data_IF_640282673789
#
_entry.id   IF_640282673789
#
_cell.length_a   1.000
_cell.length_b   1.000
_cell.length_c   1.000
_cell.angle_alpha   90.00
_cell.angle_beta   90.00
_cell.angle_gamma   90.00
#
_symmetry.space_group_name_H-M   'P 1'
#
loop_
_entity.id
_entity.type
_entity.pdbx_description
1 polymer ?
#
# COMPACT_ATOMS: atom_id res chain seq x y z
N UNK A 1 -19.45 -3.07 26.63
CA UNK A 1 -20.58 -2.96 26.13
C UNK A 1 -20.82 -3.98 25.12
N UNK A 2 -22.10 -4.07 24.78
CA UNK A 2 -22.10 -5.68 23.82
C UNK A 2 -21.40 -5.53 22.23
N UNK A 3 -21.13 -6.57 22.42
CA UNK A 3 -20.33 -6.38 21.14
C UNK A 3 -21.21 -7.00 19.84
N UNK A 4 -22.42 -6.35 19.96
CA UNK A 4 -23.13 -6.98 18.66
C UNK A 4 -23.06 -6.68 17.50
N UNK A 5 -21.95 -5.23 17.29
CA UNK A 5 -21.69 -4.54 15.83
C UNK A 5 -20.83 -5.70 15.15
N UNK A 6 -20.22 -6.42 16.25
CA UNK A 6 -19.11 -7.46 15.43
C UNK A 6 -19.51 -9.38 15.64
N UNK A 7 -20.74 -9.48 16.35
CA UNK A 7 -21.26 -10.54 16.59
C UNK A 7 -21.03 -11.21 15.43
N UNK A 8 -21.01 -10.82 14.63
CA UNK A 8 -21.55 -12.06 12.74
C UNK A 8 -19.64 -12.26 12.46
N UNK A 9 -18.75 -11.33 12.55
CA UNK A 9 -17.61 -11.65 12.39
C UNK A 9 -17.22 -12.73 13.58
N UNK A 10 -17.58 -12.38 14.87
CA UNK A 10 -16.83 -13.29 16.01
C UNK A 10 -17.58 -14.78 15.85
N UNK A 11 -18.21 -14.85 15.20
CA UNK A 11 -18.83 -16.24 14.73
C UNK A 11 -18.14 -16.69 13.63
N UNK A 12 -17.31 -16.11 12.65
CA UNK A 12 -16.44 -16.57 11.54
C UNK A 12 -14.92 -16.84 12.54
N UNK A 13 -14.28 -15.91 13.35
CA UNK A 13 -12.87 -15.98 13.23
C UNK A 13 -13.06 -15.53 15.02
N UNK A 14 -13.58 -15.79 15.83
CA UNK A 14 -13.94 -16.21 17.31
C UNK A 14 -13.67 -14.67 17.95
N UNK A 15 -13.55 -14.80 18.93
CA UNK A 15 -13.51 -13.16 19.69
C UNK A 15 -12.01 -13.04 19.96
N UNK A 16 -11.01 -14.34 19.58
CA UNK A 16 -9.96 -13.79 19.95
C UNK A 16 -9.20 -13.20 18.37
N UNK A 17 -10.24 -13.43 17.31
CA UNK A 17 -9.70 -13.14 16.21
C UNK A 17 -10.23 -11.65 16.09
N UNK A 18 -11.37 -11.24 16.89
CA UNK A 18 -11.91 -10.03 16.95
C UNK A 18 -10.77 -8.99 17.51
N UNK A 19 -10.24 -9.52 18.97
CA UNK A 19 -9.42 -9.26 19.65
C UNK A 19 -7.86 -8.41 18.97
N UNK A 20 -7.52 -9.51 18.17
CA UNK A 20 -6.45 -9.34 17.29
C UNK A 20 -6.53 -7.80 16.21
N UNK A 21 -7.77 -8.32 16.17
CA UNK A 21 -8.01 -6.91 14.89
C UNK A 21 -8.02 -5.49 15.67
N UNK A 22 -8.43 -5.50 16.51
CA UNK A 22 -8.83 -4.40 17.30
C UNK A 22 -7.22 -3.81 18.03
N UNK A 23 -6.31 -4.69 18.52
CA UNK A 23 -5.31 -4.65 18.93
C UNK A 23 -4.45 -3.86 17.84
N UNK A 24 -4.52 -4.85 16.42
CA UNK A 24 -3.35 -4.20 15.14
C UNK A 24 -3.33 -3.11 14.94
N UNK A 25 -1.62 -2.69 15.02
CA UNK A 25 -1.55 -1.40 14.86
C UNK A 25 -1.04 -1.89 13.15
N UNK A 26 -1.91 -0.71 12.13
CA UNK A 26 -1.66 -1.18 10.68
C UNK A 26 -1.00 0.14 10.29
N UNK A 27 -0.34 0.67 9.68
CA UNK A 27 0.13 1.22 8.97
C UNK A 27 -0.19 0.83 6.97
N UNK A 28 -0.94 1.91 6.32
CA UNK A 28 -1.34 2.29 4.91
C UNK A 28 -0.31 3.10 4.29
N UNK A 29 0.20 3.22 3.31
CA UNK A 29 0.98 3.97 2.32
C UNK A 29 0.75 3.71 1.54
N UNK A 30 0.00 5.16 0.70
CA UNK A 30 -1.13 5.19 -0.13
C UNK A 30 -2.51 5.04 0.02
N UNK A 31 -3.20 6.21 0.23
CA UNK A 31 -5.13 5.81 0.31
C UNK A 31 -5.60 6.66 -1.02
N UNK A 32 -5.15 6.30 -2.05
CA UNK A 32 -5.81 6.41 -3.07
C UNK A 32 -6.89 5.55 -3.68
N UNK A 33 -6.86 5.25 -4.93
CA UNK A 33 -8.49 4.35 -5.19
C UNK A 33 -8.34 2.68 -4.28
N UNK A 34 -7.08 1.83 -4.10
CA UNK A 34 -7.23 1.06 -3.38
C UNK A 34 -6.76 1.15 -1.58
N UNK A 35 -6.04 2.05 -1.51
CA UNK A 35 -5.44 2.17 -0.27
C UNK A 35 -7.08 2.81 0.36
N UNK A 36 -7.93 3.77 0.05
CA UNK A 36 -9.13 3.88 0.69
C UNK A 36 -10.08 3.01 1.18
N UNK A 37 -10.17 2.02 -0.29
CA UNK A 37 -11.12 0.89 0.45
C UNK A 37 -10.65 -0.17 1.36
N UNK A 38 -9.16 -0.77 1.36
CA UNK A 38 -8.55 -1.34 2.06
C UNK A 38 -8.57 -0.47 3.84
N UNK A 39 -8.46 0.83 4.39
CA UNK A 39 -8.79 1.40 4.97
C UNK A 39 -10.15 1.57 5.20
N UNK A 40 -11.31 1.96 4.36
CA UNK A 40 -12.86 1.60 4.87
C UNK A 40 -13.02 0.19 5.57
N UNK A 41 -12.64 -1.03 4.56
CA UNK A 41 -12.88 -2.29 5.26
C UNK A 41 -12.19 -2.55 6.28
N UNK A 42 -10.99 -1.88 6.99
CA UNK A 42 -10.24 -2.26 8.25
C UNK A 42 -10.92 -1.62 9.30
N UNK A 43 -11.82 -0.34 8.66
CA UNK A 43 -12.50 0.09 9.59
C UNK A 43 -13.73 -0.64 10.48
N UNK A 44 -14.59 -0.96 9.44
CA UNK A 44 -15.63 -1.83 9.41
C UNK A 44 -14.91 -3.08 10.46
N UNK A 45 -14.37 -3.82 9.93
CA UNK A 45 -13.40 -4.40 10.69
C UNK A 45 -13.08 -4.26 12.12
N UNK A 46 -13.24 -3.36 12.34
CA UNK A 46 -13.03 -3.32 13.77
C UNK A 46 -11.30 -2.87 14.48
N UNK A 47 -10.60 -2.43 13.06
CA UNK A 47 -9.20 -1.93 13.54
C UNK A 47 -9.52 -0.70 13.84
N UNK A 48 -8.36 -0.44 15.53
CA UNK A 48 -8.38 0.69 16.04
C UNK A 48 -7.05 1.80 16.08
N UNK A 49 -6.30 1.17 15.26
CA UNK A 49 -4.74 1.30 15.67
C UNK A 49 -4.36 2.17 13.94
N UNK A 50 -4.83 3.05 13.24
CA UNK A 50 -4.19 3.31 12.13
C UNK A 50 -2.84 4.18 12.01
N UNK A 51 -2.10 4.36 11.10
CA UNK A 51 -1.13 5.07 10.61
C UNK A 51 -1.55 4.95 8.61
N UNK A 52 -1.70 6.59 8.82
CA UNK A 52 -2.05 6.89 7.28
C UNK A 52 -0.89 7.38 6.62
N UNK A 53 -0.79 7.25 5.51
CA UNK A 53 0.38 7.88 4.53
C UNK A 53 0.00 8.21 3.43
N UNK A 54 0.28 9.71 2.82
CA UNK A 54 0.13 10.29 1.17
C UNK A 54 0.10 11.41 1.36
N UNK A 55 1.02 12.10 0.58
CA UNK A 55 1.15 13.49 0.18
C UNK A 55 0.26 14.18 -0.79
N UNK A 56 -0.52 13.32 -1.28
CA UNK A 56 -1.99 14.05 -2.30
C UNK A 56 -2.74 14.87 -1.78
N UNK A 57 -3.04 15.85 -2.83
CA UNK A 57 -4.31 16.34 -2.64
C UNK A 57 -5.56 15.83 -3.38
N UNK A 58 -6.72 15.84 -3.10
CA UNK A 58 -7.42 15.27 -3.80
C UNK A 58 -7.85 16.11 -4.92
N UNK A 59 -8.04 15.51 -6.11
CA UNK A 59 -8.53 16.10 -7.28
C UNK A 59 -9.57 15.61 -8.18
N UNK A 60 -10.70 16.41 -8.48
CA UNK A 60 -11.62 16.33 -9.47
C UNK A 60 -11.26 14.95 -10.13
N UNK A 61 -10.46 14.39 -10.83
CA UNK A 61 -9.87 13.05 -11.10
C UNK A 61 -10.06 12.06 -10.09
N UNK A 62 -10.04 12.28 -9.20
CA UNK A 62 -9.58 10.95 -7.89
C UNK A 62 -11.50 10.61 -7.16
N UNK A 63 -12.58 11.41 -7.29
CA UNK A 63 -13.78 11.65 -7.10
C UNK A 63 -14.39 10.08 -7.56
N UNK A 64 -14.25 9.63 -8.66
CA UNK A 64 -14.25 8.47 -9.34
C UNK A 64 -14.35 7.13 -8.42
N UNK A 65 -13.18 7.35 -7.73
CA UNK A 65 -12.33 5.91 -7.59
C UNK A 65 -11.67 6.38 -5.67
N UNK A 66 -11.57 7.51 -4.90
CA UNK A 66 -11.39 7.62 -3.86
C UNK A 66 -12.60 7.50 -2.82
N UNK A 67 -12.31 6.21 -2.08
CA UNK A 67 -13.59 5.99 -1.47
C UNK A 67 -14.06 7.47 -0.41
N UNK A 68 -14.73 7.63 0.35
CA UNK A 68 -15.13 9.03 1.03
C UNK A 68 -14.78 10.48 0.39
N UNK A 69 -14.66 10.27 -0.32
CA UNK A 69 -14.18 11.52 -1.33
C UNK A 69 -15.28 11.82 -1.62
N UNK A 70 -15.56 14.01 -1.68
CA UNK A 70 -16.36 14.49 -1.79
C UNK A 70 -15.96 15.63 -2.50
N UNK A 71 -17.35 16.26 -3.51
CA UNK A 71 -17.14 17.34 -4.25
C UNK A 71 -15.87 18.73 -3.54
N UNK A 72 -16.54 18.77 -2.14
CA UNK A 72 -16.04 19.58 -1.92
C UNK A 72 -14.98 19.72 -1.54
N UNK A 73 -14.33 18.06 -1.16
CA UNK A 73 -12.46 17.97 -1.06
C UNK A 73 -11.77 18.55 -1.88
N UNK A 74 -12.30 17.93 -3.24
CA UNK A 74 -11.66 18.54 -4.75
C UNK A 74 -11.51 19.74 -4.72
N UNK A 75 -12.65 20.81 -3.99
CA UNK A 75 -12.78 22.24 -4.41
C UNK A 75 -11.62 22.73 -3.37
N UNK A 76 -11.61 22.02 -2.40
CA UNK A 76 -10.83 22.79 -1.56
C UNK A 76 -9.39 22.11 -1.23
N UNK A 77 -9.04 21.24 -2.51
CA UNK A 77 -7.99 20.71 -2.36
C UNK A 77 -7.27 19.68 -0.55
N UNK A 78 -8.07 19.50 -0.38
CA UNK A 78 -8.57 18.59 0.76
C UNK A 78 -7.15 17.84 0.51
N UNK A 79 -5.94 17.28 2.18
CA UNK A 79 -4.91 16.25 1.65
C UNK A 79 -6.14 14.62 1.42
N UNK A 80 -5.61 14.08 1.03
CA UNK A 80 -5.79 12.41 0.99
C UNK A 80 -6.28 12.10 1.99
N UNK A 81 -5.14 12.21 3.20
CA UNK A 81 -5.17 11.64 4.31
C UNK A 81 -5.98 12.65 5.44
N UNK A 82 -6.41 13.64 5.34
CA UNK A 82 -8.04 13.80 5.88
C UNK A 82 -9.37 13.61 5.21
N UNK A 83 -9.30 13.33 4.81
CA UNK A 83 -10.68 12.30 3.77
C UNK A 83 -10.69 11.29 4.34
N UNK A 84 -9.54 10.68 4.20
CA UNK A 84 -9.31 9.03 4.87
C UNK A 84 -9.68 8.99 6.19
N UNK A 85 -9.42 9.94 7.37
CA UNK A 85 -9.34 10.29 8.75
C UNK A 85 -10.88 10.40 8.97
N UNK A 86 -11.16 11.04 8.32
CA UNK A 86 -12.87 11.65 8.17
C UNK A 86 -13.52 10.23 8.26
N UNK A 87 -13.07 9.40 7.32
CA UNK A 87 -13.84 8.11 7.00
C UNK A 87 -14.09 7.34 7.70
N UNK A 88 -12.40 6.87 8.35
CA UNK A 88 -12.32 6.18 9.36
C UNK A 88 -13.49 6.42 10.68
N UNK A 89 -13.19 7.63 10.73
CA UNK A 89 -14.00 8.10 12.47
C UNK A 89 -15.26 8.35 12.32
N UNK A 90 -15.99 8.16 10.61
CA UNK A 90 -17.23 8.22 10.89
C UNK A 90 -17.72 6.57 10.93
N UNK A 91 -17.24 6.01 10.59
CA UNK A 91 -17.20 4.36 10.58
C UNK A 91 -16.98 3.61 12.05
N UNK A 92 -15.74 4.08 12.83
CA UNK A 92 -15.37 3.60 13.95
C UNK A 92 -14.94 4.62 14.83
N UNK A 93 -15.45 5.26 15.69
CA UNK A 93 -15.80 6.21 16.43
C UNK A 93 -14.30 6.28 17.77
N UNK A 94 -14.48 4.99 17.49
CA UNK A 94 -13.10 4.44 18.66
C UNK A 94 -11.71 4.47 17.86
N UNK A 95 -11.44 4.57 16.62
CA UNK A 95 -10.20 4.69 15.99
C UNK A 95 -9.20 5.72 16.48
N UNK A 96 -8.20 5.06 16.44
CA UNK A 96 -6.68 6.26 16.71
C UNK A 96 -5.98 7.06 15.63
N UNK A 97 -6.36 7.36 14.52
CA UNK A 97 -5.77 7.69 13.47
C UNK A 97 -4.61 8.73 13.97
N UNK A 98 -3.23 8.30 13.30
CA UNK A 98 -2.49 9.51 12.89
C UNK A 98 -2.40 9.29 11.51
N UNK A 99 -2.41 10.73 10.86
CA UNK A 99 -2.41 10.85 9.65
C UNK A 99 -0.45 11.29 9.13
N UNK A 100 -0.28 11.33 8.14
CA UNK A 100 1.37 12.02 7.88
C UNK A 100 0.57 12.32 6.30
N UNK A 101 0.67 13.51 6.20
CA UNK A 101 0.26 14.32 4.46
C UNK A 101 1.78 14.78 4.55
N UNK A 102 2.83 13.35 3.99
CA UNK A 102 3.88 13.60 3.67
C UNK A 102 4.45 12.50 2.94
N UNK A 103 5.30 12.73 1.81
CA UNK A 103 6.14 11.82 0.85
C UNK A 103 6.65 10.45 2.11
N UNK A 104 6.95 9.55 1.34
CA UNK A 104 7.26 8.31 2.16
C UNK A 104 8.48 8.36 2.24
N UNK A 105 9.59 9.15 1.61
CA UNK A 105 10.39 9.22 1.70
C UNK A 105 11.46 10.34 2.93
N UNK A 106 9.98 10.98 3.61
CA UNK A 106 10.21 11.70 4.87
C UNK A 106 10.77 10.70 6.17
N UNK A 107 11.92 11.28 6.89
CA UNK A 107 12.26 10.56 7.95
C UNK A 107 11.47 10.43 8.97
N UNK A 108 10.28 11.24 9.40
CA UNK A 108 8.93 10.57 10.37
C UNK A 108 8.58 9.99 10.02
N UNK A 109 7.76 9.56 8.48
CA UNK A 109 6.90 8.76 8.07
C UNK A 109 7.85 7.32 8.02
N UNK A 110 9.01 6.81 7.42
CA UNK A 110 9.88 6.41 7.66
C UNK A 110 10.06 5.40 9.19
N UNK A 111 10.05 6.03 10.35
CA UNK A 111 10.19 6.02 11.60
C UNK A 111 8.85 5.69 11.57
N UNK A 112 7.96 6.17 11.71
CA UNK A 112 6.46 6.08 12.21
C UNK A 112 6.06 4.69 11.62
N UNK A 113 6.76 4.28 10.54
CA UNK A 113 5.98 2.93 9.99
C UNK A 113 6.66 1.49 10.29
N UNK A 114 7.78 1.81 10.77
CA UNK A 114 8.67 0.99 11.85
C UNK A 114 8.29 0.16 13.25
N UNK A 115 7.07 1.00 13.42
CA UNK A 115 6.64 0.80 15.00
C UNK A 115 5.26 -0.19 14.60
N UNK A 116 4.70 -0.47 13.54
CA UNK A 116 3.56 -1.32 12.82
C UNK A 116 3.98 -2.82 12.95
N UNK A 117 2.51 -3.28 13.18
CA UNK A 117 2.72 -4.83 13.59
C UNK A 117 1.92 -5.21 11.72
N UNK A 118 1.30 -3.84 10.92
CA UNK A 118 1.50 -4.45 9.56
C UNK A 118 1.22 -3.39 8.89
N UNK A 119 1.84 -3.81 7.52
CA UNK A 119 1.92 -2.64 6.67
C UNK A 119 1.02 -3.18 5.25
N UNK A 120 0.22 -2.01 4.82
CA UNK A 120 -0.21 -1.99 3.65
C UNK A 120 0.32 -1.20 2.31
N UNK A 121 0.92 -1.73 1.36
CA UNK A 121 1.61 -0.74 0.23
C UNK A 121 0.45 -0.92 -0.57
N UNK A 122 -0.16 0.73 -1.18
CA UNK A 122 -1.06 0.99 -1.73
C UNK A 122 -0.55 1.73 -2.80
N UNK A 123 0.96 1.61 -3.63
CA UNK A 123 1.55 2.96 -3.99
C UNK A 123 1.57 2.13 -5.51
N UNK A 124 2.04 3.97 -6.10
CA UNK A 124 1.77 3.09 -8.08
C UNK A 124 3.12 3.57 -8.42
N UNK A 125 4.06 3.39 -7.89
CA UNK A 125 5.59 3.37 -8.48
C UNK A 125 6.25 2.19 -7.18
N UNK A 126 8.02 2.05 -8.36
CA UNK A 126 8.30 1.12 -7.88
C UNK A 126 9.69 1.67 -7.28
N UNK A 127 9.43 2.91 -6.66
CA UNK A 127 10.76 3.73 -5.79
C UNK A 127 9.90 3.21 -4.33
N UNK A 128 9.13 3.22 -4.36
CA UNK A 128 8.34 3.64 -2.89
C UNK A 128 7.68 1.79 -2.64
N UNK A 129 7.63 0.75 -3.47
CA UNK A 129 7.44 -0.52 -3.32
C UNK A 129 8.89 -0.92 -2.69
N UNK A 130 9.88 -0.59 -3.38
CA UNK A 130 10.63 -0.88 -3.40
C UNK A 130 11.78 -0.46 -1.45
N UNK A 131 11.49 0.67 -1.15
CA UNK A 131 11.61 1.34 0.58
C UNK A 131 10.29 0.26 0.99
N UNK A 132 9.22 0.11 0.74
CA UNK A 132 8.32 -0.26 1.52
C UNK A 132 8.70 -1.64 1.94
N UNK A 133 9.44 -2.22 1.21
CA UNK A 133 9.25 -4.23 0.73
C UNK A 133 11.07 -4.37 1.51
N UNK A 134 12.11 -3.09 1.64
CA UNK A 134 13.08 -3.35 2.39
C UNK A 134 12.64 -2.85 3.68
N UNK A 135 12.21 -1.91 4.27
CA UNK A 135 11.83 -1.68 5.34
C UNK A 135 10.41 -2.85 6.49
N UNK A 136 9.81 -3.22 5.65
CA UNK A 136 8.98 -4.16 5.82
C UNK A 136 10.20 -5.76 6.24
N UNK A 137 11.10 -5.54 5.54
CA UNK A 137 12.22 -7.04 5.81
C UNK A 137 13.34 -6.07 7.05
N UNK A 138 13.48 -5.03 6.82
CA UNK A 138 14.67 -4.49 7.93
C UNK A 138 13.71 -4.97 9.23
N UNK A 139 12.50 -4.52 9.35
CA UNK A 139 11.99 -4.54 10.92
C UNK A 139 11.17 -5.72 10.88
N UNK A 140 11.35 -6.49 9.92
CA UNK A 140 10.67 -7.62 10.11
C UNK A 140 8.77 -7.71 10.26
N UNK A 141 8.20 -6.70 9.34
CA UNK A 141 6.83 -6.29 9.34
C UNK A 141 6.28 -6.93 8.25
N UNK A 142 5.26 -7.64 8.52
CA UNK A 142 4.00 -8.14 7.20
C UNK A 142 4.11 -6.99 6.38
N UNK A 143 4.13 -7.21 5.21
CA UNK A 143 3.87 -6.49 4.20
C UNK A 143 2.41 -7.00 3.01
N UNK A 144 1.39 -5.83 2.72
CA UNK A 144 0.78 -6.47 2.02
C UNK A 144 0.36 -5.44 0.90
N UNK A 145 1.27 -6.02 -0.34
CA UNK A 145 1.61 -4.93 -1.22
C UNK A 145 0.36 -5.82 -2.61
N UNK A 146 -0.18 -4.23 -2.92
CA UNK A 146 -1.38 -4.42 -3.79
C UNK A 146 -1.21 -3.18 -4.82
N UNK A 147 -1.56 -3.54 -6.14
CA UNK A 147 -1.50 -3.15 -7.49
C UNK A 147 -2.82 -3.13 -8.32
N UNK A 148 -3.13 -2.61 -8.92
CA UNK A 148 -4.01 -2.87 -9.97
C UNK A 148 -3.68 -1.91 -11.12
N UNK A 149 -3.82 -3.15 -12.68
CA UNK A 149 -3.10 -2.26 -14.12
C UNK A 149 -3.90 -2.74 -14.96
N UNK A 150 -4.82 -1.82 -15.81
CA UNK A 150 -5.19 -1.61 -16.92
C UNK A 150 -4.46 -1.46 -17.76
N UNK A 151 -4.73 -1.90 -18.90
CA UNK A 151 -3.92 -1.66 -20.09
C UNK A 151 -4.63 -1.19 -21.61
N UNK A 152 -4.89 -0.10 -21.65
CA UNK A 152 -5.82 0.30 -23.02
C UNK A 152 -4.74 0.41 -24.01
N UNK A 153 -5.18 -0.13 -25.26
CA UNK A 153 -4.48 -0.48 -26.68
C UNK A 153 -5.93 0.31 -27.43
N UNK A 154 -5.16 0.91 -28.21
CA UNK A 154 -6.93 2.50 -29.21
C UNK A 154 -7.52 2.09 -29.71
N UNK A 155 -8.37 1.90 -28.25
CA UNK A 155 -9.87 1.64 -28.22
C UNK A 155 -10.69 0.52 -27.43
N UNK A 156 -9.31 -0.97 -27.23
CA UNK A 156 -9.21 -1.83 -26.21
C UNK A 156 -9.01 -1.96 -25.24
N UNK A 157 -9.34 -2.84 -24.30
CA UNK A 157 -8.64 -3.13 -23.23
C UNK A 157 -7.94 -4.14 -23.48
N UNK A 158 -6.82 -4.61 -23.58
CA UNK A 158 -5.67 -5.66 -23.53
C UNK A 158 -5.26 -6.17 -22.35
N UNK A 159 -5.43 -5.40 -21.02
CA UNK A 159 -5.00 -6.18 -19.74
C UNK A 159 -6.02 -5.15 -18.48
N UNK A 160 -6.92 -6.36 -17.41
CA UNK A 160 -7.76 -5.35 -17.13
C UNK A 160 -7.83 -6.41 -15.66
N UNK A 161 -6.78 -6.07 -14.62
CA UNK A 161 -6.51 -6.88 -13.45
C UNK A 161 -6.09 -6.55 -12.19
N UNK A 162 -5.33 -7.11 -11.68
CA UNK A 162 -4.62 -6.54 -10.48
C UNK A 162 -3.65 -7.86 -9.21
N UNK A 163 -3.13 -7.61 -8.66
CA UNK A 163 -2.21 -8.72 -8.09
C UNK A 163 -2.41 -7.63 -6.35
N UNK A 164 -2.10 -9.03 -5.09
CA UNK A 164 -1.75 -8.99 -3.90
C UNK A 164 -0.55 -9.98 -3.64
N UNK A 165 0.84 -9.20 -3.15
CA UNK A 165 1.77 -9.81 -2.70
C UNK A 165 1.81 -9.47 -1.01
N UNK A 166 1.71 -10.75 -0.37
CA UNK A 166 2.00 -10.98 0.98
C UNK A 166 3.86 -11.19 1.11
N UNK A 167 4.04 -9.88 1.88
CA UNK A 167 5.51 -10.10 1.72
C UNK A 167 6.01 -10.67 3.33
N UNK A 168 6.10 -11.53 3.30
CA UNK A 168 7.07 -11.61 5.01
C UNK A 168 8.14 -11.92 4.83
N UNK A 169 8.69 -11.55 5.99
CA UNK A 169 10.60 -11.11 6.22
C UNK A 169 10.98 -12.37 5.74
N UNK A 170 12.03 -12.78 5.37
CA UNK A 170 12.89 -13.77 4.86
C UNK A 170 12.44 -14.67 3.79
N UNK A 171 11.06 -14.74 3.85
CA UNK A 171 10.42 -15.66 3.10
C UNK A 171 10.03 -15.51 1.89
N UNK A 172 9.61 -14.33 1.78
CA UNK A 172 9.34 -14.06 0.43
C UNK A 172 8.94 -12.26 -0.03
N UNK A 173 8.81 -11.30 -0.67
CA UNK A 173 8.75 -10.19 -1.29
C UNK A 173 8.89 -9.80 -2.28
N UNK A 174 8.32 -8.75 -2.79
CA UNK A 174 7.88 -8.33 -4.52
C UNK A 174 8.87 -7.80 -5.38
N UNK A 175 10.16 -8.20 -4.96
CA UNK A 175 11.39 -8.42 -5.84
C UNK A 175 11.77 -10.09 -6.45
N UNK A 176 10.95 -10.90 -5.15
CA UNK A 176 11.05 -12.00 -5.36
C UNK A 176 9.84 -12.48 -6.19
N UNK A 177 9.16 -11.65 -6.13
CA UNK A 177 7.66 -12.03 -6.94
C UNK A 177 7.68 -11.01 -8.56
N UNK A 178 8.94 -10.40 -8.53
CA UNK A 178 9.68 -9.75 -9.83
C UNK A 178 8.21 -8.63 -10.33
N UNK A 179 8.10 -8.32 -9.34
CA UNK A 179 6.97 -6.72 -9.00
C UNK A 179 7.74 -5.40 -8.71
N UNK A 180 9.32 -5.24 -8.95
CA UNK A 180 9.87 -4.02 -8.50
C UNK A 180 10.95 -4.15 -10.04
N UNK A 181 10.70 -3.24 -10.65
CA UNK A 181 11.79 -3.02 -11.55
C UNK A 181 12.84 -2.36 -11.12
N UNK A 182 13.88 -2.08 -10.69
CA UNK A 182 15.11 -1.84 -9.80
C UNK A 182 15.66 -0.71 -10.69
N UNK A 183 15.39 -0.60 -12.10
CA UNK A 183 15.94 0.34 -13.07
C UNK A 183 14.80 1.25 -12.67
N UNK A 184 13.58 1.25 -12.82
CA UNK A 184 12.97 2.10 -12.84
C UNK A 184 12.41 3.00 -11.44
N UNK A 185 13.06 1.63 -10.42
CA UNK A 185 13.03 2.59 -8.85
C UNK A 185 14.20 3.66 -8.46
N UNK A 186 15.14 3.67 -9.65
CA UNK A 186 16.39 3.67 -9.62
C UNK A 186 16.13 5.30 -10.27
N UNK A 187 15.83 5.24 -11.49
CA UNK A 187 15.19 6.76 -11.99
C UNK A 187 13.85 7.26 -11.68
N UNK A 188 12.99 6.93 -10.52
CA UNK A 188 12.27 7.30 -9.73
C UNK A 188 12.63 8.24 -8.90
N UNK A 189 13.96 7.39 -8.15
CA UNK A 189 14.86 7.90 -6.97
C UNK A 189 15.82 9.19 -7.58
N UNK A 190 15.89 9.41 -8.56
CA UNK A 190 16.91 10.71 -8.95
C UNK A 190 16.61 12.07 -8.34
N UNK A 191 17.19 12.52 -8.01
CA UNK A 191 17.29 13.92 -7.51
C UNK A 191 16.86 14.81 -8.79
N UNK A 192 16.59 16.07 -8.55
CA UNK A 192 16.17 17.13 -9.55
C UNK A 192 17.33 17.13 -10.70
N UNK A 193 18.59 17.28 -10.17
CA UNK A 193 19.77 17.26 -11.27
C UNK A 193 20.17 16.09 -11.75
N UNK A 194 19.85 15.49 -11.52
CA UNK A 194 20.24 13.53 -11.93
C UNK A 194 18.67 13.96 -13.08
N UNK A 195 17.86 14.00 -13.06
CA UNK A 195 16.56 13.73 -13.58
C UNK A 195 16.71 15.07 -14.61
N UNK A 196 17.15 16.27 -14.47
CA UNK A 196 17.21 17.18 -15.39
C UNK A 196 18.55 17.12 -16.15
N UNK A 197 19.87 16.22 -15.95
CA UNK A 197 20.58 15.90 -16.38
C UNK A 197 20.16 14.76 -17.65
N UNK A 198 19.10 13.71 -17.15
CA UNK A 198 18.65 12.60 -17.62
C UNK A 198 18.07 13.09 -18.91
N UNK A 199 17.00 13.62 -18.44
CA UNK A 199 15.81 14.65 -20.21
C UNK A 199 16.72 15.26 -20.96
N UNK A 200 17.78 16.05 -20.42
CA UNK A 200 18.43 16.69 -20.88
C UNK A 200 19.23 15.81 -22.61
N UNK A 201 19.75 14.82 -21.62
CA UNK A 201 20.70 13.64 -22.97
C UNK A 201 20.01 12.53 -23.55
N UNK A 202 18.60 13.07 -23.71
CA UNK A 202 17.30 11.82 -23.58
C UNK A 202 17.49 10.44 -23.41
N UNK A 203 17.10 10.42 -22.26
CA UNK A 203 17.46 9.20 -21.70
C UNK A 203 16.07 9.08 -20.89
N UNK A 204 14.99 9.60 -21.33
CA UNK A 204 13.30 10.06 -20.76
C UNK A 204 12.77 8.62 -20.34
N UNK A 205 12.08 8.66 -19.58
CA UNK A 205 11.14 7.73 -20.00
C UNK A 205 9.94 8.67 -20.12
N UNK A 206 9.10 7.91 -21.53
CA UNK A 206 8.00 9.03 -22.09
C UNK A 206 7.08 9.84 -21.35
N UNK A 207 6.29 10.82 -21.80
CA UNK A 207 5.73 11.44 -20.78
C UNK A 207 4.49 10.62 -20.04
N UNK A 208 4.07 10.90 -18.99
CA UNK A 208 4.01 9.98 -17.94
C UNK A 208 2.21 10.07 -18.22
N UNK A 209 1.88 8.92 -18.45
CA UNK A 209 0.50 8.33 -18.87
C UNK A 209 -0.16 8.45 -17.52
N UNK A 210 -1.01 9.23 -17.69
CA UNK A 210 -2.43 8.90 -16.42
C UNK A 210 -2.72 7.35 -16.71
N UNK A 211 -1.98 7.03 -15.40
CA UNK A 211 -2.70 5.04 -15.39
C UNK A 211 -3.96 4.94 -14.89
N UNK A 212 -5.06 4.18 -16.05
CA UNK A 212 -6.30 4.18 -16.08
C UNK A 212 -6.56 3.33 -14.65
N UNK A 213 -7.56 3.83 -13.84
CA UNK A 213 -7.90 3.30 -12.60
C UNK A 213 -9.72 3.21 -12.52
N UNK A 214 -10.36 2.32 -12.12
CA UNK A 214 -11.73 1.65 -11.70
C UNK A 214 -11.96 1.68 -10.57
N UNK A 215 -13.06 1.92 -9.71
CA UNK A 215 -13.26 1.56 -8.46
C UNK A 215 -13.27 0.34 -7.97
N UNK A 216 -14.28 -0.28 -9.14
CA UNK A 216 -14.55 -1.82 -8.89
C UNK A 216 -13.58 -2.91 -8.95
N UNK A 217 -12.15 -2.48 -9.35
CA UNK A 217 -11.19 -3.07 -9.69
C UNK A 217 -10.42 -2.63 -8.31
N UNK A 218 -10.17 -1.54 -8.31
CA UNK A 218 -9.47 -1.62 -6.63
C UNK A 218 -10.28 -2.07 -5.42
N UNK A 219 -11.59 -2.54 -5.76
CA UNK A 219 -12.16 -2.77 -4.88
C UNK A 219 -12.00 -4.46 -4.41
N UNK A 220 -11.95 -4.63 -5.65
CA UNK A 220 -11.46 -6.39 -6.16
C UNK A 220 -9.98 -6.52 -5.14
N UNK A 221 -9.02 -5.80 -5.71
CA UNK A 221 -8.07 -5.93 -5.11
C UNK A 221 -7.78 -5.75 -3.49
N UNK A 222 -8.51 -5.02 -3.52
CA UNK A 222 -8.42 -3.93 -1.34
C UNK A 222 -9.14 -5.38 -0.49
N UNK A 223 -10.33 -5.97 -1.19
CA UNK A 223 -10.89 -6.84 -1.11
C UNK A 223 -10.08 -8.31 -0.60
N UNK A 224 -9.36 -8.51 -1.61
CA UNK A 224 -8.15 -9.56 -1.99
C UNK A 224 -6.97 -9.47 -0.74
N UNK A 225 -6.81 -8.36 -0.64
CA UNK A 225 -5.67 -7.76 -0.10
C UNK A 225 -6.15 -7.61 1.46
N UNK A 226 -7.21 -7.31 2.44
CA UNK A 226 -7.81 -7.85 3.46
C UNK A 226 -8.14 -8.97 3.64
N UNK A 227 -8.31 -9.68 2.80
CA UNK A 227 -9.30 -11.42 2.80
C UNK A 227 -7.70 -12.03 3.26
N UNK A 228 -6.77 -11.17 2.83
CA UNK A 228 -5.23 -12.36 3.18
C UNK A 228 -4.62 -11.97 4.36
N UNK A 229 -5.00 -10.71 4.76
CA UNK A 229 -4.73 -9.42 6.23
C UNK A 229 -5.56 -11.02 7.32
N UNK A 230 -6.80 -10.84 6.60
CA UNK A 230 -7.41 -11.81 7.58
C UNK A 230 -6.76 -13.06 8.19
N UNK A 231 -6.09 -13.83 6.55
CA UNK A 231 -5.27 -15.12 7.26
C UNK A 231 -4.16 -15.35 7.64
N UNK A 232 -3.93 -14.25 7.72
CA UNK A 232 -2.77 -13.85 8.49
C UNK A 232 -2.83 -13.94 10.12
N UNK A 233 -3.59 -13.02 10.44
CA UNK A 233 -4.35 -12.49 11.49
C UNK A 233 -4.50 -13.36 12.36
N UNK A 234 -5.81 -14.30 12.27
CA UNK A 234 -6.48 -15.23 12.47
C UNK A 234 -5.82 -16.77 12.34
N UNK A 235 -5.26 -17.19 11.25
CA UNK A 235 -4.56 -18.38 10.92
C UNK A 235 -5.87 -19.65 11.08
N UNK A 236 -7.20 -18.96 9.77
CA UNK A 236 -8.30 -19.72 9.69
C UNK A 236 -7.63 -20.45 8.52
N UNK A 237 -6.80 -20.37 7.72
CA UNK A 237 -6.18 -20.90 6.83
C UNK A 237 -4.51 -20.36 6.60
N UNK A 238 -3.54 -20.87 6.06
CA UNK A 238 -2.18 -20.33 5.63
C UNK A 238 -2.69 -19.42 4.36
N UNK A 239 -1.72 -18.42 4.50
CA UNK A 239 -2.10 -16.70 4.24
C UNK A 239 -1.41 -17.47 2.06
N UNK A 240 -1.78 -16.82 0.97
CA UNK A 240 -1.10 -16.85 -0.16
C UNK A 240 -0.08 -16.02 -0.40
N UNK A 241 1.32 -16.34 -0.40
CA UNK A 241 2.14 -15.43 -0.93
C UNK A 241 2.32 -14.50 -1.70
N UNK A 242 1.25 -15.03 -2.87
CA UNK A 242 1.13 -13.52 -4.29
C UNK A 242 -0.73 -14.53 -4.69
N UNK A 243 -2.09 -13.47 -5.20
CA UNK A 243 -2.86 -13.65 -5.08
C UNK A 243 -2.80 -13.05 -6.81
N UNK A 244 -3.11 -13.32 -7.99
CA UNK A 244 -3.50 -12.22 -8.88
C UNK A 244 -5.15 -12.71 -9.42
N UNK A 245 -5.93 -11.41 -9.62
CA UNK A 245 -6.98 -11.00 -10.24
C UNK A 245 -7.10 -10.78 -11.60
N UNK A 246 -7.09 -12.02 -12.56
CA UNK A 246 -7.54 -12.11 -14.28
C UNK A 246 -8.96 -11.04 -14.70
N UNK A 247 -8.85 -9.91 -14.64
CA UNK A 247 -10.53 -9.49 -15.38
C UNK A 247 -10.93 -9.92 -16.31
N UNK A 248 -9.90 -10.22 -17.23
CA UNK A 248 -10.15 -10.32 -18.53
C UNK A 248 -10.94 -11.85 -18.49
N UNK A 249 -10.48 -12.88 -17.57
CA UNK A 249 -11.08 -14.03 -17.25
C UNK A 249 -11.98 -14.59 -16.58
N UNK A 250 -12.20 -13.05 -15.33
CA UNK A 250 -13.25 -13.39 -14.23
C UNK A 250 -12.52 -14.16 -13.32
N UNK A 251 -11.07 -14.60 -13.56
CA UNK A 251 -10.68 -15.32 -12.24
C UNK A 251 -9.42 -14.76 -11.49
N UNK A 252 -9.94 -15.29 -10.40
CA UNK A 252 -8.60 -15.39 -9.11
C UNK A 252 -7.90 -16.55 -9.18
N UNK A 253 -6.32 -16.12 -9.28
CA UNK A 253 -5.43 -17.25 -9.00
C UNK A 253 -4.59 -17.01 -7.82
N UNK A 254 -4.02 -18.27 -7.22
CA UNK A 254 -2.73 -17.99 -6.03
C UNK A 254 -1.64 -18.90 -7.19
N UNK A 255 -0.40 -17.94 -7.11
CA UNK A 255 0.39 -17.83 -7.42
C UNK A 255 1.74 -18.68 -6.40
N UNK A 256 2.32 -20.26 -6.63
CA UNK A 256 2.91 -20.64 -5.75
C UNK A 256 4.86 -20.03 -6.14
N UNK A 257 5.52 -18.69 -6.05
CA UNK A 257 6.52 -18.28 -6.39
C UNK A 257 6.83 -18.39 -5.09
N UNK A 258 8.54 -18.59 -5.50
CA UNK A 258 9.39 -18.81 -4.22
C UNK A 258 10.07 -17.95 -4.12
N UNK A 259 10.87 -17.57 -2.90
CA UNK A 259 12.01 -16.71 -2.77
C UNK A 259 13.11 -16.99 -3.51
N UNK A 260 13.86 -16.02 -4.42
CA UNK A 260 14.77 -15.94 -5.24
C UNK A 260 16.18 -16.24 -4.54
N UNK A 261 17.03 -17.19 -4.75
CA UNK A 261 18.12 -17.67 -3.98
C UNK A 261 18.86 -15.84 -3.86
N UNK A 262 18.90 -15.20 -4.86
CA UNK A 262 19.93 -13.95 -5.04
C UNK A 262 19.51 -12.93 -4.56
N UNK A 263 17.97 -13.06 -3.65
CA UNK A 263 17.46 -11.62 -3.24
C UNK A 263 18.00 -11.09 -1.77
N UNK A 264 18.85 -10.08 -2.81
CA UNK A 264 19.31 -9.16 -1.57
C UNK A 264 18.25 -8.78 -0.49
N UNK A 265 16.94 -8.44 -0.56
CA UNK A 265 16.17 -8.39 0.44
C UNK A 265 15.75 -9.32 1.63
N UNK A 266 15.50 -10.49 0.88
CA UNK A 266 15.11 -11.52 2.06
C UNK A 266 16.48 -12.00 2.38
N UNK A 267 17.43 -12.10 1.70
CA UNK A 267 18.65 -12.62 2.66
C UNK A 267 19.77 -11.78 3.69
N UNK A 268 19.70 -10.26 3.10
CA UNK A 268 20.28 -9.31 3.53
C UNK A 268 20.36 -8.35 4.54
N UNK A 269 18.79 -8.14 4.23
CA UNK A 269 18.17 -6.95 5.14
C UNK A 269 17.36 -7.37 6.56
N UNK A 270 16.85 -8.59 6.33
CA UNK A 270 15.89 -9.03 7.80
C UNK A 270 16.76 -8.97 8.72
N UNK A 271 15.60 -8.03 9.88
CA UNK A 271 16.17 -7.90 10.64
C UNK A 271 17.51 -6.88 11.56
N UNK A 272 17.74 -6.01 10.16
CA UNK A 272 19.11 -5.29 10.14
C UNK A 272 18.44 -4.23 10.90
N UNK A 273 17.09 -4.11 10.78
CA UNK A 273 16.76 -2.69 11.77
C UNK A 273 17.53 -1.45 11.13
N UNK A 274 18.00 -0.36 12.14
CA UNK A 274 18.71 0.62 11.60
C UNK A 274 19.46 0.46 10.89
N UNK A 275 20.51 -0.44 11.06
CA UNK A 275 21.47 -0.59 9.87
C UNK A 275 21.97 -1.37 8.70
N UNK A 276 20.35 -1.19 8.20
CA UNK A 276 19.51 -1.42 6.70
C UNK A 276 19.84 0.35 6.14
N UNK A 277 19.99 1.06 7.01
CA UNK A 277 20.52 3.05 6.26
C UNK A 277 19.15 2.90 5.55
N UNK A 278 17.84 2.87 6.12
CA UNK A 278 16.66 3.17 5.30
C UNK A 278 17.22 4.78 5.05
N UNK A 279 17.33 5.35 5.87
CA UNK A 279 17.85 6.94 5.99
C UNK A 279 18.07 7.65 4.94
N UNK A 280 19.14 6.26 3.24
CA UNK A 280 19.14 6.86 2.72
C UNK A 280 18.28 7.34 1.85
N UNK A 281 17.06 6.99 2.03
CA UNK A 281 16.34 7.55 1.12
C UNK A 281 15.87 8.58 1.22
N UNK A 282 15.82 9.56 2.28
CA UNK A 282 15.89 10.65 2.67
C UNK A 282 16.64 11.73 2.23
N UNK A 283 17.84 11.47 1.79
CA UNK A 283 18.45 11.94 1.44
C UNK A 283 18.84 11.82 -0.30
N UNK A 284 18.14 11.69 -1.05
CA UNK A 284 17.87 11.94 -2.33
C UNK A 284 16.97 12.78 -2.57
N UNK A 285 17.57 13.81 -2.99
CA UNK A 285 16.44 14.42 -4.14
C UNK A 285 15.03 15.37 -3.52
N UNK A 286 14.76 15.24 -2.17
CA UNK A 286 14.12 16.40 -1.32
C UNK A 286 14.09 17.70 -1.35
N UNK A 287 13.35 18.55 -2.20
CA UNK A 287 13.33 20.20 -1.46
C UNK A 287 13.61 20.41 -0.22
N UNK A 288 14.52 20.94 0.05
CA UNK A 288 14.56 21.44 1.31
C UNK A 288 13.67 22.68 1.76
N UNK A 289 12.61 22.69 1.21
CA UNK A 289 11.52 23.97 1.37
C UNK A 289 10.45 23.69 0.82
N UNK A 290 9.92 22.43 1.88
CA UNK A 290 8.35 22.20 1.94
C UNK A 290 8.01 22.92 3.54
N UNK A 291 7.08 23.80 3.97
CA UNK A 291 6.56 24.47 4.80
C UNK A 291 6.12 22.76 5.82
#
# INVERSE_FOLDING_TARGET
>A
MSNERFSRQVVAFGEEGQKKLSAARIGIVGVGGIGSQIVQDLAYLGVKNFLIVDDDIVEESNLNRLVGALPIDAREKRLKVDVTERMIMQINPEARVKKLGMNLRDERVLDALTHKDYLFGCVDNDAARLILTELASAFEIPLIDSAAEIHPEEGWINGFGGRVIIACPGEFCALCANQIDLKIAKIELESPPEKEFREKHGYGLGPGVTAPSVISLNGIIANLAVTEFLMILTNIRPYNKMVVYKGMEGKVNVRIDKKKEDCVICNSLVGKRESADLKRYTRIGLPKDLP
#
